data_IF_507208082711
#
_entry.id   IF_507208082711
#
_cell.length_a   1.000
_cell.length_b   1.000
_cell.length_c   1.000
_cell.angle_alpha   90.00
_cell.angle_beta   90.00
_cell.angle_gamma   90.00
#
_symmetry.space_group_name_H-M   'P 1'
#
loop_
_entity.id
_entity.type
_entity.pdbx_description
1 polymer ?
#
# COMPACT_ATOMS: atom_id res chain seq x y z
N UNK A 1 -2.30 18.39 11.45
CA UNK A 1 -2.88 17.54 11.06
C UNK A 1 -4.05 16.82 11.72
N UNK A 2 -5.30 16.84 11.49
CA UNK A 2 -6.34 16.28 12.19
C UNK A 2 -6.20 15.00 12.37
N UNK A 3 -6.92 14.26 13.10
CA UNK A 3 -7.19 13.28 13.93
C UNK A 3 -8.36 12.77 13.83
N UNK A 4 -8.87 11.09 14.35
CA UNK A 4 -10.10 11.28 14.51
C UNK A 4 -10.20 10.10 15.24
N UNK A 5 -11.44 9.02 16.03
CA UNK A 5 -11.53 7.87 16.56
C UNK A 5 -12.31 7.33 15.37
N UNK A 6 -11.31 6.11 15.03
CA UNK A 6 -12.22 5.10 14.31
C UNK A 6 -11.54 4.01 15.47
N UNK A 7 -12.31 2.57 15.20
CA UNK A 7 -11.99 1.30 15.55
C UNK A 7 -11.46 1.01 16.80
N UNK A 8 -11.85 2.06 18.06
CA UNK A 8 -11.21 2.29 19.09
C UNK A 8 -10.11 3.01 19.28
N UNK A 9 -9.36 3.70 18.06
CA UNK A 9 -7.93 4.31 18.07
C UNK A 9 -7.83 5.19 17.65
N UNK A 10 -7.23 6.47 17.75
CA UNK A 10 -6.94 7.83 17.30
C UNK A 10 -5.91 7.66 16.12
N UNK A 11 -6.89 7.94 14.84
CA UNK A 11 -6.22 8.37 13.14
C UNK A 11 -5.66 9.43 12.52
N UNK A 12 -4.74 9.64 12.46
CA UNK A 12 -4.78 11.06 11.82
C UNK A 12 -4.82 10.70 10.11
N UNK A 13 -5.39 11.27 9.58
CA UNK A 13 -5.80 11.33 8.33
C UNK A 13 -5.63 13.40 7.57
N UNK A 14 -5.72 12.83 6.12
CA UNK A 14 -6.13 14.33 5.63
C UNK A 14 -6.88 13.53 4.79
N UNK A 15 -7.48 15.46 3.93
CA UNK A 15 -8.63 14.99 3.05
C UNK A 15 -8.34 16.07 2.05
N UNK A 16 -8.64 15.95 0.15
CA UNK A 16 -8.11 17.04 -0.40
C UNK A 16 -9.61 17.02 -1.60
N UNK A 17 -9.69 17.82 -2.10
CA UNK A 17 -11.02 17.91 -3.29
C UNK A 17 -11.81 18.21 -2.24
N UNK A 18 -13.42 18.38 -3.41
CA UNK A 18 -14.52 18.52 -2.82
C UNK A 18 -15.70 17.91 -2.10
N UNK A 19 -15.77 17.61 -0.48
CA UNK A 19 -16.43 16.34 0.00
C UNK A 19 -17.88 16.56 -0.53
N UNK A 20 -18.14 16.77 -1.76
CA UNK A 20 -18.93 16.04 -2.20
C UNK A 20 -19.08 15.76 -3.35
N UNK A 21 -17.72 15.61 -3.46
CA UNK A 21 -17.63 14.64 -5.11
C UNK A 21 -17.19 13.10 -4.40
N UNK A 22 -17.56 12.36 -5.78
CA UNK A 22 -17.21 10.95 -5.30
C UNK A 22 -15.96 10.56 -4.62
N UNK A 23 -16.07 9.92 -3.60
CA UNK A 23 -14.78 9.47 -2.24
C UNK A 23 -14.02 8.49 -3.08
N UNK A 24 -12.46 8.94 -2.36
CA UNK A 24 -11.25 7.60 -2.86
C UNK A 24 -10.99 7.63 -1.37
N UNK A 25 -10.23 6.16 -1.34
CA UNK A 25 -9.78 6.05 0.14
C UNK A 25 -8.89 5.67 -0.03
N UNK A 26 -7.42 6.30 0.35
CA UNK A 26 -5.81 5.76 -0.05
C UNK A 26 -5.38 5.20 0.73
N UNK A 27 -4.86 3.72 0.90
CA UNK A 27 -4.33 2.95 2.01
C UNK A 27 -2.88 2.58 1.44
N UNK A 28 -1.99 3.46 2.28
CA UNK A 28 -0.42 3.20 1.93
C UNK A 28 -0.09 2.00 2.62
N UNK A 29 1.32 1.36 1.91
CA UNK A 29 1.79 0.13 2.61
C UNK A 29 2.82 0.17 3.85
N UNK A 30 3.17 -1.01 4.15
CA UNK A 30 4.59 -1.05 5.36
C UNK A 30 4.88 0.43 5.87
N UNK A 31 4.83 0.14 7.12
CA UNK A 31 5.79 1.70 7.36
C UNK A 31 5.43 3.00 6.78
N UNK A 32 4.92 3.12 5.70
CA UNK A 32 4.38 4.32 5.05
C UNK A 32 3.36 5.02 5.15
N UNK A 33 3.88 6.32 5.82
CA UNK A 33 2.62 7.21 6.46
C UNK A 33 1.95 8.09 5.37
N UNK A 34 0.92 8.50 5.24
CA UNK A 34 -0.04 9.04 4.39
C UNK A 34 0.64 10.18 3.14
N UNK A 35 1.75 10.79 3.94
CA UNK A 35 2.68 11.52 3.06
C UNK A 35 3.44 11.13 2.20
N UNK A 36 3.66 9.74 2.06
CA UNK A 36 3.69 9.38 1.19
C UNK A 36 3.59 8.67 -0.29
N UNK A 37 2.12 9.05 -0.35
CA UNK A 37 1.65 9.33 -1.47
C UNK A 37 1.85 10.88 -2.50
N UNK A 38 2.57 10.59 -3.68
CA UNK A 38 3.01 11.66 -3.94
C UNK A 38 1.99 12.70 -4.18
N UNK A 39 2.65 14.54 -4.55
CA UNK A 39 1.68 15.34 -3.93
C UNK A 39 1.00 15.26 -5.15
N UNK A 40 1.70 15.26 -6.37
CA UNK A 40 1.18 15.11 -7.73
C UNK A 40 0.06 14.38 -8.02
N UNK A 41 0.05 12.81 -7.35
CA UNK A 41 -0.95 11.73 -7.48
C UNK A 41 -2.20 12.13 -7.12
N UNK A 42 -2.03 13.10 -5.78
CA UNK A 42 -3.11 13.14 -5.18
C UNK A 42 -3.91 14.46 -5.76
N UNK A 43 -3.37 15.32 -6.09
CA UNK A 43 -4.01 16.36 -6.66
C UNK A 43 -4.05 16.06 -8.01
N UNK A 44 -3.70 14.87 -8.75
CA UNK A 44 -4.43 14.17 -10.04
C UNK A 44 -5.65 13.67 -9.83
N UNK A 45 -5.62 13.09 -8.70
CA UNK A 45 -6.93 12.26 -8.39
C UNK A 45 -8.05 13.58 -7.76
N UNK A 46 -7.47 14.82 -7.52
CA UNK A 46 -8.67 15.69 -7.09
C UNK A 46 -8.72 16.06 -8.32
N UNK A 47 -7.84 17.14 -9.15
CA UNK A 47 -8.42 16.94 -10.78
C UNK A 47 -9.14 15.99 -11.61
N UNK A 48 -9.04 14.87 -11.45
CA UNK A 48 -10.24 14.00 -12.11
C UNK A 48 -11.97 13.94 -11.05
N UNK A 49 -11.69 14.85 -9.73
CA UNK A 49 -13.02 15.32 -9.37
C UNK A 49 -13.66 14.06 -8.71
N UNK A 50 -11.95 13.98 -8.10
CA UNK A 50 -12.43 13.18 -6.83
C UNK A 50 -12.47 13.94 -5.61
N UNK A 51 -13.07 13.41 -4.17
CA UNK A 51 -12.67 13.77 -2.78
C UNK A 51 -11.61 12.11 -2.31
N UNK A 52 -10.25 12.74 -2.09
CA UNK A 52 -9.27 12.47 -1.85
C UNK A 52 -9.51 12.33 -0.15
N UNK A 53 -8.98 10.79 0.27
CA UNK A 53 -9.36 10.85 1.57
C UNK A 53 -8.09 10.00 1.70
N UNK A 54 -6.81 9.98 2.69
CA UNK A 54 -5.67 8.85 3.26
C UNK A 54 -5.22 9.28 4.86
N UNK A 55 -4.71 8.17 4.90
CA UNK A 55 -4.98 8.12 6.69
C UNK A 55 -3.12 7.63 6.88
N UNK A 56 -2.78 7.68 8.37
CA UNK A 56 -2.24 6.77 9.01
C UNK A 56 -2.26 5.53 9.49
N UNK A 57 -1.85 4.40 8.50
CA UNK A 57 -2.33 2.97 9.49
C UNK A 57 -1.96 3.03 11.14
N UNK A 58 -2.45 2.21 11.56
CA UNK A 58 -2.10 1.96 13.27
C UNK A 58 -0.68 2.17 13.38
N UNK A 59 -0.12 2.34 14.31
CA UNK A 59 1.47 2.25 14.32
C UNK A 59 1.84 2.87 12.98
N UNK A 60 1.86 3.97 12.56
CA UNK A 60 2.66 4.56 11.53
C UNK A 60 2.26 6.07 11.85
N UNK A 61 2.86 7.09 11.27
CA UNK A 61 2.66 8.70 11.40
C UNK A 61 2.64 9.26 12.71
N UNK A 62 1.42 9.30 12.58
CA UNK A 62 1.03 10.77 13.72
C UNK A 62 -0.48 9.47 14.27
N UNK A 63 -1.04 7.91 13.68
CA UNK A 63 -2.14 7.02 14.41
C UNK A 63 -1.39 6.46 15.56
N UNK A 64 -2.19 6.22 16.31
CA UNK A 64 -1.99 5.63 17.17
C UNK A 64 -0.75 4.62 17.24
N UNK A 65 0.24 3.88 18.29
CA UNK A 65 1.40 3.58 18.62
C UNK A 65 0.88 2.61 19.67
N UNK A 66 1.32 1.04 19.06
CA UNK A 66 1.08 0.08 19.87
C UNK A 66 2.49 -0.39 20.64
N UNK A 67 3.17 0.81 21.15
CA UNK A 67 4.11 0.21 22.06
C UNK A 67 4.18 -0.58 22.72
N UNK A 68 3.08 -0.99 23.83
CA UNK A 68 3.00 -1.61 24.51
C UNK A 68 2.83 -3.14 24.12
N UNK A 69 2.49 -3.38 23.36
CA UNK A 69 2.83 -5.21 22.90
C UNK A 69 4.22 -5.42 22.39
N UNK A 70 5.27 -4.42 22.44
CA UNK A 70 6.95 -5.07 22.28
C UNK A 70 7.21 -4.97 20.36
N UNK A 71 8.56 -5.35 20.10
CA UNK A 71 8.89 -4.89 19.41
C UNK A 71 8.87 -6.88 18.82
N UNK A 72 8.28 -7.88 18.14
CA UNK A 72 8.21 -9.06 17.43
C UNK A 72 9.56 -9.53 17.57
N UNK A 73 9.74 -10.57 17.75
CA UNK A 73 11.04 -11.43 16.99
C UNK A 73 10.88 -12.22 15.68
N UNK A 74 11.32 -11.22 14.83
CA UNK A 74 11.40 -11.83 13.26
C UNK A 74 11.63 -13.33 13.14
N UNK A 75 12.89 -13.57 13.70
CA UNK A 75 13.76 -14.72 13.68
C UNK A 75 12.59 -15.83 14.09
N UNK A 76 12.07 -15.97 15.20
CA UNK A 76 11.42 -16.89 16.08
C UNK A 76 9.79 -16.91 15.22
N UNK A 77 9.36 -15.49 14.77
CA UNK A 77 8.28 -15.85 13.87
C UNK A 77 8.86 -16.64 12.27
N UNK A 78 9.94 -16.16 11.45
CA UNK A 78 10.33 -17.06 10.11
C UNK A 78 10.44 -18.81 10.82
N UNK A 79 10.81 -18.60 11.75
CA UNK A 79 10.88 -20.60 12.67
C UNK A 79 9.79 -21.30 12.41
N UNK A 80 9.10 -20.37 13.11
CA UNK A 80 7.38 -21.13 13.42
C UNK A 80 6.66 -20.99 11.98
N UNK A 81 6.97 -20.09 11.11
CA UNK A 81 6.15 -20.31 9.88
C UNK A 81 6.68 -20.87 9.37
N UNK A 82 8.02 -21.55 8.96
CA UNK A 82 8.40 -22.67 8.79
C UNK A 82 8.27 -24.43 9.32
N UNK A 83 7.72 -24.27 10.10
CA UNK A 83 7.34 -25.22 11.01
C UNK A 83 5.84 -25.57 10.53
N UNK A 84 5.05 -24.53 10.28
CA UNK A 84 3.44 -24.28 10.06
C UNK A 84 2.40 -23.65 11.05
N UNK A 85 3.37 -23.17 11.94
CA UNK A 85 2.73 -22.48 13.21
C UNK A 85 2.13 -21.61 13.16
N UNK A 86 0.79 -21.11 13.65
CA UNK A 86 0.22 -19.90 13.79
C UNK A 86 1.04 -18.64 14.29
N UNK A 87 1.39 -17.63 13.57
CA UNK A 87 1.80 -16.02 14.21
C UNK A 87 0.74 -15.83 14.68
N UNK A 88 1.53 -15.37 15.95
CA UNK A 88 0.77 -14.60 16.44
C UNK A 88 1.56 -12.69 16.18
N UNK A 89 0.25 -12.01 16.21
CA UNK A 89 0.51 -10.65 16.26
C UNK A 89 -0.23 -9.38 17.04
N UNK A 90 0.63 -8.51 16.92
CA UNK A 90 -0.02 -7.29 18.07
C UNK A 90 -1.82 -6.70 17.73
N UNK A 91 -2.01 -6.63 16.33
CA UNK A 91 -3.01 -6.59 15.62
C UNK A 91 -3.02 -7.30 14.04
N UNK A 92 -4.36 -7.76 13.43
CA UNK A 92 -4.09 -8.01 12.48
C UNK A 92 -4.54 -6.98 11.15
N UNK A 93 -4.63 -7.61 9.85
CA UNK A 93 -4.57 -7.15 8.99
C UNK A 93 -6.04 -6.86 9.15
N UNK A 94 -7.29 -7.54 9.60
CA UNK A 94 -8.49 -7.44 9.59
C UNK A 94 -8.78 -5.82 10.69
N UNK A 95 -7.90 -6.05 11.68
CA UNK A 95 -8.14 -4.37 12.23
C UNK A 95 -7.77 -3.32 11.61
N UNK A 96 -7.19 -3.73 10.86
CA UNK A 96 -6.70 -2.21 10.17
C UNK A 96 -7.68 -2.33 8.42
N UNK A 97 -8.17 -3.36 8.28
CA UNK A 97 -9.46 -2.91 7.79
C UNK A 97 -10.84 -2.57 8.20
N UNK A 98 -10.78 -2.51 8.97
CA UNK A 98 -11.72 -2.00 10.65
C UNK A 98 -11.65 -0.72 10.57
N UNK A 99 -10.38 0.27 10.69
CA UNK A 99 -9.17 0.88 10.58
C UNK A 99 -9.60 1.90 9.65
N UNK A 100 -9.71 1.50 8.42
CA UNK A 100 -9.95 2.08 7.31
C UNK A 100 -11.48 2.14 6.86
N UNK A 101 -12.24 0.99 7.74
CA UNK A 101 -14.45 1.66 7.47
C UNK A 101 -14.27 2.39 8.58
N UNK A 102 -13.79 2.52 9.76
CA UNK A 102 -13.73 3.59 10.63
C UNK A 102 -13.87 4.95 10.08
N UNK A 103 -12.68 5.28 9.76
CA UNK A 103 -12.10 6.63 8.73
C UNK A 103 -13.42 7.09 7.67
N UNK A 104 -13.83 5.99 7.28
CA UNK A 104 -14.90 6.66 6.05
C UNK A 104 -16.06 6.69 6.90
N UNK A 105 -16.24 5.65 7.65
CA UNK A 105 -17.76 6.21 8.75
C UNK A 105 -17.42 7.47 10.02
N UNK A 106 -16.32 7.85 10.54
CA UNK A 106 -15.88 8.91 11.26
C UNK A 106 -16.34 10.57 10.61
N UNK A 107 -15.74 10.24 9.04
CA UNK A 107 -16.17 11.34 7.98
C UNK A 107 -17.52 11.31 7.19
N UNK A 108 -18.39 10.19 7.42
CA UNK A 108 -19.64 10.16 6.83
C UNK A 108 -19.73 9.85 5.28
N UNK A 109 -18.76 9.00 5.32
CA UNK A 109 -18.63 9.05 3.72
C UNK A 109 -19.55 7.28 3.63
N UNK A 110 -20.54 7.30 3.21
CA UNK A 110 -21.08 5.68 2.98
C UNK A 110 -20.48 5.11 1.76
N UNK A 111 -19.86 5.25 0.90
CA UNK A 111 -19.03 4.64 -0.20
C UNK A 111 -18.24 5.09 -0.81
N UNK A 112 -17.07 4.73 -1.02
CA UNK A 112 -15.81 4.99 -1.46
C UNK A 112 -14.89 3.92 -2.76
N UNK A 113 -14.67 4.67 -3.59
CA UNK A 113 -13.33 3.95 -4.11
C UNK A 113 -12.80 3.58 -3.28
N UNK A 114 -11.63 1.68 -3.51
CA UNK A 114 -10.39 2.10 -2.50
C UNK A 114 -8.98 1.98 -3.25
N UNK A 115 -8.08 3.00 -3.06
CA UNK A 115 -6.67 2.30 -3.92
C UNK A 115 -5.71 2.20 -2.94
N UNK A 116 -5.44 0.41 -3.05
CA UNK A 116 -4.75 0.06 -1.77
C UNK A 116 -2.95 -0.18 -2.93
N UNK A 117 -2.02 -0.18 -1.76
CA UNK A 117 -0.22 0.03 -2.61
C UNK A 117 -0.03 -0.99 -1.42
N UNK A 118 0.53 -1.72 -1.68
CA UNK A 118 1.13 -3.63 -0.91
C UNK A 118 0.68 -3.98 0.20
N UNK A 119 1.02 -3.59 1.43
CA UNK A 119 -0.04 -4.17 2.39
C UNK A 119 -0.99 -3.55 2.32
N UNK A 120 -1.71 -1.97 2.15
CA UNK A 120 -2.40 -1.52 1.73
C UNK A 120 -3.63 -2.03 0.89
N UNK A 121 -2.97 -2.17 0.01
CA UNK A 121 -4.31 -3.47 -0.56
C UNK A 121 -4.51 -4.81 0.09
N UNK A 122 -3.98 -4.80 0.60
CA UNK A 122 -4.37 -6.49 1.05
C UNK A 122 -5.29 -5.81 2.24
N UNK A 123 -5.04 -4.97 3.13
CA UNK A 123 -6.00 -4.37 3.82
C UNK A 123 -7.18 -3.68 2.88
N UNK A 124 -7.30 -3.08 1.54
CA UNK A 124 -8.21 -2.93 0.76
C UNK A 124 -8.91 -4.52 0.23
N UNK A 125 -8.38 -5.17 -0.02
CA UNK A 125 -9.33 -6.48 -0.57
C UNK A 125 -10.06 -7.62 0.58
N UNK A 126 -9.20 -7.01 2.13
CA UNK A 126 -10.03 -7.31 2.89
C UNK A 126 -11.38 -6.60 3.48
N UNK A 127 -11.16 -5.02 2.96
CA UNK A 127 -12.27 -4.43 3.21
C UNK A 127 -13.64 -5.05 2.00
N UNK A 128 -13.06 -4.79 1.14
CA UNK A 128 -14.00 -5.23 -0.41
C UNK A 128 -14.76 -6.42 0.01
N UNK A 129 -13.49 -7.19 0.23
CA UNK A 129 -14.46 -8.38 0.75
C UNK A 129 -15.78 -8.61 1.89
N UNK A 130 -15.12 -7.85 3.04
CA UNK A 130 -16.24 -7.96 4.27
C UNK A 130 -16.60 -7.21 4.24
N UNK A 131 -16.98 -5.92 3.37
CA UNK A 131 -17.75 -5.18 3.50
C UNK A 131 -18.37 -4.25 2.15
N UNK A 132 -18.59 -5.14 1.30
CA UNK A 132 -18.84 -4.89 -0.24
C UNK A 132 -19.66 -3.88 -0.34
N UNK A 133 -20.58 -3.70 0.49
CA UNK A 133 -21.68 -2.53 0.57
C UNK A 133 -20.76 -0.99 0.72
N UNK A 134 -19.65 -0.58 1.24
CA UNK A 134 -18.75 0.48 1.49
C UNK A 134 -17.83 0.50 0.52
N UNK A 135 -17.89 -0.54 -0.35
CA UNK A 135 -16.47 -0.16 -1.09
C UNK A 135 -17.57 0.04 -3.15
N UNK A 136 -17.05 1.10 -3.41
CA UNK A 136 -17.34 1.24 -4.94
C UNK A 136 -16.41 0.46 -5.62
N UNK A 137 -15.14 0.21 -5.78
CA UNK A 137 -14.53 -0.49 -6.60
C UNK A 137 -13.29 -0.58 -5.73
N UNK A 138 -12.26 -1.70 -6.11
CA UNK A 138 -11.11 -1.78 -5.61
C UNK A 138 -9.92 -1.77 -6.94
N UNK A 139 -8.85 -0.81 -6.75
CA UNK A 139 -7.91 -0.82 -6.74
C UNK A 139 -6.36 -1.37 -6.34
N UNK A 140 -5.84 -2.69 -6.34
CA UNK A 140 -4.79 -3.28 -5.57
C UNK A 140 -3.75 -3.09 -6.76
N UNK A 141 -2.21 -2.58 -6.07
CA UNK A 141 -1.33 -1.99 -6.89
C UNK A 141 -0.10 -2.66 -6.06
N UNK A 142 0.57 -3.09 -6.89
CA UNK A 142 2.07 -3.92 -6.68
C UNK A 142 1.83 -5.23 -4.67
N UNK A 143 0.67 -5.56 -4.95
CA UNK A 143 0.19 -6.67 -4.16
C UNK A 143 0.09 -7.80 -3.83
N UNK A 144 -0.11 -9.00 -2.97
CA UNK A 144 0.00 -10.36 -3.03
C UNK A 144 -1.56 -11.13 -2.33
N UNK A 145 -2.19 -12.10 -2.72
CA UNK A 145 -3.22 -12.93 -1.85
C UNK A 145 -2.58 -13.74 -0.82
N UNK A 146 -1.32 -13.65 -0.63
CA UNK A 146 -0.47 -14.49 0.52
C UNK A 146 -0.84 -15.84 -0.30
N UNK A 147 -0.90 -16.30 -0.98
CA UNK A 147 -1.11 -18.01 -0.97
C UNK A 147 0.51 -18.54 -0.86
N UNK A 148 0.48 -19.69 -0.30
CA UNK A 148 1.47 -20.48 -0.69
C UNK A 148 1.87 -20.79 -1.77
N UNK A 149 3.74 -20.67 -1.87
CA UNK A 149 4.08 -21.55 -2.98
C UNK A 149 4.24 -20.03 -3.94
N UNK A 150 3.87 -18.73 -3.61
CA UNK A 150 3.95 -18.31 -4.41
C UNK A 150 5.71 -17.57 -4.23
N UNK A 151 6.52 -16.56 -5.27
CA UNK A 151 7.87 -16.02 -4.79
C UNK A 151 7.54 -15.04 -3.58
N UNK A 152 8.42 -15.13 -3.28
CA UNK A 152 8.74 -13.76 -1.81
C UNK A 152 9.84 -12.93 -2.99
N UNK A 153 10.15 -11.99 -2.12
CA UNK A 153 11.26 -10.97 -2.11
C UNK A 153 12.83 -11.75 -2.72
N UNK A 154 13.04 -11.01 -3.45
CA UNK A 154 13.85 -10.74 -4.46
C UNK A 154 15.63 -10.92 -2.97
N UNK A 155 16.82 -12.04 -3.35
CA UNK A 155 17.71 -11.90 -2.41
C UNK A 155 18.00 -10.27 -2.25
N UNK A 156 18.14 -9.50 -2.71
CA UNK A 156 18.53 -8.23 -2.82
C UNK A 156 17.14 -7.44 -2.16
N UNK A 157 16.21 -7.01 -2.50
CA UNK A 157 15.26 -6.89 -1.99
C UNK A 157 15.11 -7.11 -0.61
N UNK A 158 15.06 -8.60 -0.04
CA UNK A 158 15.03 -9.00 1.81
C UNK A 158 16.38 -8.76 1.97
N UNK A 159 17.56 -8.32 1.63
CA UNK A 159 18.32 -7.89 2.35
C UNK A 159 18.38 -6.21 2.83
N UNK A 160 18.31 -5.30 1.62
CA UNK A 160 17.60 -4.23 1.68
C UNK A 160 16.23 -3.62 2.99
N UNK A 161 15.47 -4.89 2.65
CA UNK A 161 14.46 -4.57 4.01
C UNK A 161 14.80 -5.18 5.51
N UNK A 162 15.49 -6.08 5.48
CA UNK A 162 16.17 -6.55 6.76
C UNK A 162 17.55 -5.60 7.13
N UNK A 163 17.75 -4.55 6.07
CA UNK A 163 18.89 -4.03 6.74
C UNK A 163 18.54 -3.14 7.89
N UNK A 164 19.39 -2.92 8.86
CA UNK A 164 19.17 -1.78 10.05
C UNK A 164 20.20 -0.61 9.73
N UNK A 165 19.89 0.35 10.04
CA UNK A 165 20.59 1.45 10.01
C UNK A 165 21.89 1.39 10.62
N UNK A 166 23.22 1.84 10.29
CA UNK A 166 24.75 1.82 10.76
C UNK A 166 24.20 2.31 12.67
N UNK A 167 23.67 3.39 12.56
CA UNK A 167 23.11 4.41 14.18
C UNK A 167 21.94 4.23 14.16
N UNK A 168 21.09 3.37 14.91
CA UNK A 168 19.91 3.66 15.09
C UNK A 168 19.15 5.31 15.70
N UNK A 169 20.18 6.06 16.58
CA UNK A 169 19.89 6.74 16.87
C UNK A 169 20.25 8.48 16.00
N UNK A 170 21.09 7.52 15.10
CA UNK A 170 21.56 8.87 14.08
C UNK A 170 20.15 9.07 12.90
N UNK A 171 19.70 10.35 12.58
CA UNK A 171 18.88 10.17 11.32
C UNK A 171 19.35 10.18 10.26
N UNK A 172 20.41 10.64 10.35
CA UNK A 172 21.29 10.63 8.48
C UNK A 172 21.36 9.22 8.21
N UNK A 173 21.63 8.56 9.38
CA UNK A 173 21.62 6.73 9.09
C UNK A 173 20.50 6.30 8.61
N UNK A 174 19.55 6.41 9.41
CA UNK A 174 18.26 5.80 9.09
C UNK A 174 17.58 6.44 8.16
N UNK A 175 17.71 7.71 7.79
CA UNK A 175 17.64 7.91 5.82
C UNK A 175 18.43 7.45 5.05
N UNK A 176 19.51 7.50 4.79
CA UNK A 176 20.20 6.51 4.34
C UNK A 176 19.90 4.81 4.07
N UNK A 177 20.09 4.67 5.52
CA UNK A 177 18.56 3.32 5.42
C UNK A 177 17.74 3.17 4.08
N UNK A 178 16.41 3.86 4.16
CA UNK A 178 15.30 3.94 3.52
C UNK A 178 15.39 4.29 2.04
N UNK A 179 16.56 5.36 2.19
CA UNK A 179 16.74 5.79 0.90
C UNK A 179 16.96 4.63 -0.16
N UNK A 180 18.28 3.62 0.56
CA UNK A 180 18.44 2.69 0.08
C UNK A 180 17.65 1.19 -0.22
N UNK A 181 16.57 1.16 0.48
CA UNK A 181 15.75 -0.01 0.58
C UNK A 181 14.31 0.64 -0.30
N UNK A 182 14.40 1.78 -0.53
CA UNK A 182 13.01 2.55 -1.57
C UNK A 182 14.24 2.27 -2.76
N UNK A 183 15.23 2.55 -3.43
CA UNK A 183 16.12 2.57 -4.44
C UNK A 183 15.81 1.23 -5.34
N UNK A 184 16.59 0.15 -3.71
CA UNK A 184 16.76 -1.66 -4.13
C UNK A 184 15.36 -1.91 -4.99
N UNK A 185 14.07 -1.30 -3.96
CA UNK A 185 13.05 -2.09 -4.57
C UNK A 185 12.10 -1.30 -5.89
N UNK A 186 12.79 -0.24 -6.27
CA UNK A 186 12.02 0.76 -6.98
C UNK A 186 11.69 0.49 -8.28
N UNK A 187 11.71 0.96 -9.29
CA UNK A 187 10.93 1.44 -10.69
C UNK A 187 12.26 1.05 -11.47
N UNK A 188 13.15 0.02 -12.35
CA UNK A 188 14.51 0.30 -12.94
C UNK A 188 14.19 0.93 -14.26
N UNK A 189 13.03 0.87 -15.00
CA UNK A 189 12.77 2.32 -15.72
C UNK A 189 12.36 3.42 -16.15
N UNK A 190 12.07 3.47 -14.33
CA UNK A 190 11.38 4.58 -14.49
C UNK A 190 11.94 5.06 -12.68
N UNK A 191 13.31 5.34 -12.73
CA UNK A 191 13.91 5.94 -11.20
C UNK A 191 13.25 6.96 -11.27
N UNK A 192 13.14 6.85 -9.78
CA UNK A 192 12.61 8.27 -8.79
C UNK A 192 14.23 9.12 -8.51
N UNK A 193 14.29 10.81 -9.17
CA UNK A 193 15.42 10.92 -8.91
C UNK A 193 15.54 11.23 -7.41
N UNK A 194 17.13 10.61 -7.20
CA UNK A 194 17.59 11.01 -5.72
C UNK A 194 17.56 11.96 -4.55
N UNK A 195 17.57 13.19 -5.11
CA UNK A 195 17.56 13.99 -4.45
C UNK A 195 15.80 14.11 -3.87
N UNK A 196 14.63 13.64 -4.79
CA UNK A 196 13.10 13.70 -4.69
C UNK A 196 13.02 12.18 -3.39
N UNK A 197 13.19 11.10 -3.85
CA UNK A 197 14.10 10.21 -2.68
C UNK A 197 14.21 10.64 -1.73
N UNK A 198 15.03 11.51 -1.36
CA UNK A 198 15.89 11.65 -0.01
C UNK A 198 14.90 12.76 0.41
N UNK A 199 14.70 13.26 -0.20
CA UNK A 199 13.10 14.61 0.43
C UNK A 199 11.75 13.95 1.04
N UNK A 200 11.43 12.72 0.76
CA UNK A 200 10.25 11.99 0.67
C UNK A 200 10.77 11.65 1.86
N UNK A 201 11.50 10.82 1.92
CA UNK A 201 12.30 9.93 3.25
C UNK A 201 12.28 10.67 4.23
N UNK A 202 13.40 11.94 3.98
CA UNK A 202 13.41 13.07 5.25
C UNK A 202 11.98 13.69 5.97
N UNK A 203 10.88 13.88 5.09
CA UNK A 203 9.83 14.37 4.87
C UNK A 203 9.25 13.40 5.98
N UNK A 204 9.25 12.31 5.59
CA UNK A 204 8.26 11.24 6.47
C UNK A 204 9.66 10.90 7.80
N UNK A 205 10.55 11.01 8.28
CA UNK A 205 11.05 10.71 9.30
C UNK A 205 10.94 12.02 10.05
N UNK A 206 11.17 13.35 9.66
CA UNK A 206 10.92 14.16 10.89
C UNK A 206 9.24 14.45 11.12
N UNK A 207 8.72 13.65 10.30
CA UNK A 207 6.89 13.97 10.65
C UNK A 207 6.87 12.80 11.64
N UNK A 208 7.42 11.63 11.72
CA UNK A 208 7.33 10.51 12.76
C UNK A 208 8.11 9.17 12.22
N UNK A 209 8.51 8.66 13.25
CA UNK A 209 9.71 7.53 12.89
C UNK A 209 9.20 6.24 14.19
N UNK A 210 8.56 5.44 13.96
CA UNK A 210 8.31 4.08 14.46
C UNK A 210 8.55 3.20 14.09
N UNK A 211 9.52 2.75 13.95
CA UNK A 211 10.57 1.12 13.48
C UNK A 211 10.09 0.00 14.25
N UNK A 212 9.63 0.06 15.91
CA UNK A 212 8.70 -1.22 16.53
C UNK A 212 7.33 -1.31 15.41
N UNK A 213 6.92 -0.29 14.94
CA UNK A 213 5.34 0.05 14.73
C UNK A 213 5.58 -0.70 12.62
N UNK A 214 6.67 -0.80 12.35
CA UNK A 214 6.63 -1.26 11.11
C UNK A 214 7.08 -2.80 11.29
N UNK A 215 7.96 -3.40 12.32
CA UNK A 215 7.57 -4.59 12.85
C UNK A 215 6.75 -5.20 13.24
N UNK A 216 5.77 -4.33 13.89
CA UNK A 216 4.07 -5.25 13.91
C UNK A 216 3.48 -5.37 12.89
N UNK A 217 3.68 -4.14 11.79
CA UNK A 217 2.75 -4.51 10.51
C UNK A 217 3.27 -5.77 9.88
N UNK A 218 4.67 -5.54 9.66
CA UNK A 218 5.36 -6.81 9.18
C UNK A 218 4.95 -8.15 9.87
N UNK A 219 4.38 -8.26 11.06
CA UNK A 219 3.63 -9.61 11.76
C UNK A 219 2.20 -9.84 11.55
N UNK A 220 1.99 -8.62 11.35
CA UNK A 220 0.45 -8.91 10.89
C UNK A 220 0.39 -9.48 9.39
N UNK A 221 1.18 -8.76 8.56
CA UNK A 221 1.40 -9.31 7.13
C UNK A 221 1.94 -10.86 7.06
N UNK A 222 2.85 -10.99 7.50
CA UNK A 222 2.88 -12.73 8.14
C UNK A 222 1.72 -13.52 8.82
N UNK A 223 1.25 -13.06 9.45
CA UNK A 223 -0.01 -13.64 10.46
C UNK A 223 -1.57 -13.80 9.51
N UNK A 224 -1.41 -12.36 8.25
CA UNK A 224 -2.77 -12.98 7.70
C UNK A 224 -2.68 -14.18 6.37
N UNK A 225 -1.10 -14.79 6.16
CA UNK A 225 -1.21 -15.97 5.48
C UNK A 225 -2.14 -15.60 4.05
N UNK A 226 -2.30 -16.75 3.72
CA UNK A 226 -3.16 -17.14 2.33
C UNK A 226 -4.49 -16.70 2.49
N UNK A 227 -4.91 -15.59 1.68
CA UNK A 227 -6.08 -15.01 1.53
C UNK A 227 -6.98 -15.51 -0.05
N UNK A 228 -6.44 -16.25 -0.21
CA UNK A 228 -7.49 -16.63 -1.65
C UNK A 228 -9.10 -16.86 -1.62
N UNK A 229 -9.20 -17.59 0.01
CA UNK A 229 -11.02 -17.66 -0.44
C UNK A 229 -11.40 -16.38 -0.08
N UNK A 230 -11.08 -15.27 0.63
CA UNK A 230 -11.36 -14.21 0.90
C UNK A 230 -11.26 -13.56 -0.36
N UNK A 231 -10.59 -13.72 -1.45
CA UNK A 231 -10.28 -13.08 -2.49
C UNK A 231 -11.48 -13.39 -3.50
N UNK A 232 -11.84 -14.79 -3.29
CA UNK A 232 -12.86 -15.41 -4.13
C UNK A 232 -13.80 -15.14 -4.09
N UNK A 233 -14.28 -14.09 -2.53
CA UNK A 233 -15.51 -13.72 -2.47
C UNK A 233 -15.81 -12.20 -2.55
N UNK A 234 -15.11 -11.53 -2.92
CA UNK A 234 -14.79 -10.44 -3.56
C UNK A 234 -15.54 -10.04 -5.06
N UNK A 235 -17.00 -9.27 -4.66
CA UNK A 235 -17.78 -8.82 -5.71
C UNK A 235 -17.68 -7.54 -5.94
N UNK A 236 -16.73 -6.60 -5.91
CA UNK A 236 -16.88 -5.42 -6.36
C UNK A 236 -15.92 -5.23 -7.58
N UNK A 237 -16.20 -4.63 -8.54
CA UNK A 237 -15.36 -4.37 -9.35
C UNK A 237 -13.75 -4.18 -8.80
N UNK A 238 -12.94 -4.97 -9.68
CA UNK A 238 -11.18 -5.10 -8.88
C UNK A 238 -10.56 -4.34 -9.96
N UNK A 239 -9.43 -3.75 -10.16
CA UNK A 239 -8.44 -3.67 -11.15
C UNK A 239 -7.29 -3.88 -10.28
N UNK A 240 -6.36 -4.93 -10.50
CA UNK A 240 -5.29 -4.99 -10.28
C UNK A 240 -4.31 -4.85 -11.17
N UNK A 241 -3.24 -3.70 -10.44
CA UNK A 241 -1.68 -3.16 -10.90
C UNK A 241 -0.51 -3.68 -10.60
N UNK A 242 0.19 -4.09 -11.41
CA UNK A 242 1.59 -4.42 -11.07
C UNK A 242 2.75 -4.43 -12.02
N UNK A 243 3.34 -4.13 -11.10
CA UNK A 243 5.06 -3.66 -11.76
C UNK A 243 5.95 -5.12 -12.59
N UNK A 244 6.31 -5.29 -14.04
CA UNK A 244 6.65 -6.49 -14.22
C UNK A 244 8.01 -6.91 -13.42
N UNK A 245 8.49 -5.24 -13.21
CA UNK A 245 10.12 -5.50 -12.76
C UNK A 245 10.23 -5.50 -11.01
N UNK A 246 9.20 -5.85 -10.04
CA UNK A 246 8.93 -5.86 -8.97
C UNK A 246 9.72 -6.84 -8.11
N UNK A 247 10.93 -6.39 -6.82
CA UNK A 247 11.67 -7.37 -6.70
C UNK A 247 11.44 -7.54 -5.52
N UNK A 248 10.64 -6.83 -4.77
CA UNK A 248 9.88 -6.81 -3.21
C UNK A 248 8.37 -7.70 -3.02
N UNK A 249 7.45 -7.53 -3.99
CA UNK A 249 6.53 -8.48 -4.49
C UNK A 249 6.44 -8.96 -5.94
N UNK A 250 6.84 -9.99 -6.34
CA UNK A 250 7.40 -10.70 -7.34
C UNK A 250 5.64 -10.74 -8.26
N UNK A 251 6.14 -10.29 -9.68
CA UNK A 251 4.57 -10.07 -10.41
C UNK A 251 3.83 -11.16 -10.17
N UNK A 252 4.13 -12.51 -10.20
CA UNK A 252 3.19 -13.87 -9.79
C UNK A 252 2.53 -13.48 -8.79
N UNK A 253 2.71 -12.68 -7.98
CA UNK A 253 1.63 -12.46 -6.52
C UNK A 253 0.84 -11.65 -7.31
N UNK A 254 1.20 -10.70 -8.07
CA UNK A 254 -0.03 -9.59 -8.84
C UNK A 254 -1.15 -10.59 -9.79
N UNK A 255 -0.42 -11.50 -10.60
CA UNK A 255 -1.52 -12.15 -11.37
C UNK A 255 -2.14 -13.45 -10.75
N UNK A 256 -1.16 -13.70 -9.84
CA UNK A 256 -2.23 -14.66 -8.98
C UNK A 256 -3.37 -13.57 -7.79
N UNK A 257 -3.16 -12.78 -7.76
CA UNK A 257 -4.43 -12.11 -7.06
C UNK A 257 -5.99 -11.59 -8.38
N UNK A 258 -5.06 -11.22 -9.21
CA UNK A 258 -6.08 -11.09 -10.64
C UNK A 258 -7.13 -12.45 -10.51
N UNK A 259 -5.82 -13.71 -10.45
CA UNK A 259 -7.00 -14.74 -11.30
C UNK A 259 -7.46 -15.60 -9.85
N UNK A 260 -7.69 -15.04 -8.17
CA UNK A 260 -8.27 -15.29 -7.22
C UNK A 260 -9.63 -14.64 -7.11
N UNK A 261 -9.49 -13.16 -7.76
CA UNK A 261 -10.40 -12.39 -7.66
C UNK A 261 -11.66 -12.62 -8.80
N UNK A 262 -12.51 -12.59 -8.94
CA UNK A 262 -13.84 -13.15 -10.09
C UNK A 262 -13.84 -11.22 -10.58
N UNK A 263 -13.79 -11.80 -12.09
CA UNK A 263 -13.77 -10.07 -12.90
C UNK A 263 -12.78 -9.52 -12.52
N UNK A 264 -12.13 -9.62 -11.80
CA UNK A 264 -11.08 -8.51 -11.61
C UNK A 264 -9.58 -8.31 -13.12
N UNK A 265 -9.91 -6.98 -13.00
CA UNK A 265 -8.40 -6.33 -14.54
C UNK A 265 -7.63 -6.82 -14.22
N UNK A 266 -6.53 -6.88 -14.60
CA UNK A 266 -5.04 -7.09 -14.54
C UNK A 266 -4.48 -6.23 -15.55
N UNK A 267 -3.77 -5.39 -15.12
CA UNK A 267 -2.76 -4.29 -15.97
C UNK A 267 -1.27 -4.60 -15.27
N UNK A 268 -0.45 -5.41 -16.12
CA UNK A 268 1.06 -5.21 -16.04
C UNK A 268 2.08 -4.27 -16.64
N UNK A 269 2.66 -3.20 -15.93
CA UNK A 269 3.50 -2.32 -16.44
C UNK A 269 5.27 -3.03 -16.25
N UNK A 270 5.46 -2.93 -17.38
CA UNK A 270 6.47 -3.23 -17.85
C UNK A 270 7.75 -2.09 -17.04
N UNK A 271 8.78 -2.58 -16.33
CA UNK A 271 9.75 -2.04 -15.92
C UNK A 271 9.75 -0.84 -14.60
N UNK A 272 8.42 -1.01 -14.25
CA UNK A 272 7.86 -0.63 -12.87
C UNK A 272 8.16 -1.66 -11.85
N UNK A 273 9.36 -1.26 -10.78
CA UNK A 273 8.98 -1.67 -9.39
C UNK A 273 7.82 -1.73 -7.99
N UNK A 274 8.68 -1.32 -7.20
CA UNK A 274 7.76 -1.44 -6.21
C UNK A 274 7.23 0.33 -5.47
N UNK A 275 6.96 1.03 -6.27
CA UNK A 275 7.30 1.98 -5.92
C UNK A 275 6.22 3.06 -6.54
N UNK A 276 5.85 4.07 -6.42
CA UNK A 276 5.00 4.89 -7.49
C UNK A 276 6.00 6.19 -8.12
N UNK A 277 6.73 5.92 -9.44
CA UNK A 277 7.70 6.45 -9.61
C UNK A 277 7.09 7.89 -10.50
N UNK A 278 7.48 8.73 -10.18
CA UNK A 278 6.91 10.42 -11.21
C UNK A 278 6.19 10.10 -12.72
N UNK A 279 7.27 9.63 -13.47
CA UNK A 279 6.91 8.87 -14.74
C UNK A 279 5.98 8.57 -15.13
N UNK A 280 5.11 7.49 -14.39
CA UNK A 280 3.78 6.48 -14.35
C UNK A 280 2.73 7.29 -13.59
N UNK A 281 2.90 8.43 -12.65
CA UNK A 281 1.40 9.05 -12.10
C UNK A 281 0.37 9.12 -13.24
N UNK A 282 0.85 9.51 -14.60
CA UNK A 282 -0.23 10.24 -14.96
C UNK A 282 -0.83 8.91 -15.41
N UNK A 283 -0.21 7.68 -15.98
CA UNK A 283 -0.75 6.14 -15.83
C UNK A 283 -1.27 5.85 -15.44
N UNK A 284 -1.30 5.89 -13.87
CA UNK A 284 -1.86 5.12 -13.25
C UNK A 284 -3.17 5.84 -12.35
N UNK A 285 -2.98 7.32 -12.94
CA UNK A 285 -4.28 7.99 -12.18
C UNK A 285 -5.71 7.78 -13.41
N UNK A 286 -4.90 7.83 -15.02
CA UNK A 286 -5.91 7.50 -16.11
C UNK A 286 -5.82 6.03 -15.99
N UNK A 287 -5.65 4.95 -15.35
CA UNK A 287 -6.34 3.57 -15.17
C UNK A 287 -7.66 3.67 -14.10
N UNK A 288 -6.81 4.61 -12.87
CA UNK A 288 -7.61 4.51 -11.82
C UNK A 288 -9.23 4.89 -11.98
N UNK A 289 -9.32 6.30 -13.01
CA UNK A 289 -10.37 7.20 -13.32
C UNK A 289 -11.09 6.22 -14.16
N UNK A 290 -10.32 5.28 -15.25
CA UNK A 290 -11.08 4.48 -15.90
C UNK A 290 -12.19 3.49 -15.21
N UNK A 291 -11.32 2.63 -14.15
CA UNK A 291 -11.68 1.80 -13.64
C UNK A 291 -12.97 2.31 -12.56
N UNK A 292 -12.57 3.14 -11.82
CA UNK A 292 -13.84 3.97 -10.82
C UNK A 292 -14.76 4.03 -11.87
N UNK A 293 -15.04 4.86 -13.06
CA UNK A 293 -15.83 5.30 -13.80
C UNK A 293 -16.56 3.73 -14.89
N UNK A 294 -15.69 2.55 -14.65
CA UNK A 294 -16.52 1.35 -15.42
C UNK A 294 -16.23 1.72 -16.55
N UNK A 295 -15.15 2.08 -17.29
CA UNK A 295 -15.08 2.75 -18.52
C UNK A 295 -13.84 1.62 -18.58
N UNK A 296 -13.63 1.69 -20.30
CA UNK A 296 -12.11 0.47 -20.56
C UNK A 296 -11.16 1.18 -20.20
N UNK A 297 -10.02 0.36 -19.63
CA UNK A 297 -9.04 0.91 -19.24
C UNK A 297 -8.36 1.35 -20.93
N UNK A 298 -7.38 2.05 -20.25
CA UNK A 298 -6.72 3.07 -21.67
C UNK A 298 -5.63 2.29 -21.89
N UNK A 299 -5.28 1.88 -23.18
CA UNK A 299 -4.87 0.84 -24.04
C UNK A 299 -3.28 0.96 -23.25
N UNK A 300 -2.52 0.07 -23.04
CA UNK A 300 -1.32 -0.59 -22.48
C UNK A 300 -0.21 -0.37 -23.41
N UNK A 301 -0.26 0.30 -24.43
CA UNK A 301 0.35 0.08 -25.75
C UNK A 301 1.46 1.17 -25.52
N UNK A 302 2.74 1.53 -25.52
CA UNK A 302 3.41 2.68 -25.01
C UNK A 302 4.06 3.61 -26.37
N UNK A 303 2.62 5.05 -26.38
CA UNK A 303 3.03 6.01 -27.22
C UNK A 303 4.68 5.98 -27.45
N UNK A 304 5.21 5.77 -28.01
CA UNK A 304 6.84 6.28 -28.78
C UNK A 304 6.46 7.93 -29.11
N UNK A 305 6.13 8.30 -28.22
CA UNK A 305 6.70 9.89 -28.81
C UNK A 305 7.71 10.05 -30.03
N UNK A 306 7.53 9.66 -31.20
CA UNK A 306 8.79 10.03 -31.64
C UNK A 306 9.01 11.53 -32.08
N UNK A 307 9.82 12.38 -31.42
CA UNK A 307 9.91 13.77 -31.45
C UNK A 307 10.36 14.02 -32.77
N UNK A 308 9.62 14.78 -33.89
CA UNK A 308 10.13 14.87 -35.06
C UNK A 308 11.00 16.64 -34.71
#
# INVERSE_FOLDING_TARGET
MPTLTANGIRIAFDTAGDPKAVPILLVHGLGMQLTAWPDEFVEGLVELGFYVIRFDNRDCGLSTKFEQAGAPNLALAWLKSKLGWRLRSAYRLEDMADDALGVLSALGVARAHVVGVSMGAMIGQILAARHPQRVLSLTSIMSSSGRRGLPGPTPQARKALMRRPADPTDIDSILEQWVTLLRTIGSPSYPTPEKLLRRRVARSLRRSYCPGGVLRQMMAVAAAGDRSELLRSIAVPTLVIHGAADPLVPLACGLDTAAQIPGARLEVIEGMGHDLPPQLIERLLALIDAHARGKMLPDSTPRLFVKQ
#
